data_IF_883304855541
#
_entry.id   IF_883304855541
#
_cell.length_a   1.000
_cell.length_b   1.000
_cell.length_c   1.000
_cell.angle_alpha   90.00
_cell.angle_beta   90.00
_cell.angle_gamma   90.00
#
_symmetry.space_group_name_H-M   'P 1'
#
loop_
_entity.id
_entity.type
_entity.pdbx_description
1 polymer ?
#
# COMPACT_ATOMS: atom_id res chain seq x y z
N UNK A 1 56.39 40.94 -73.71
CA UNK A 1 55.35 41.55 -73.70
C UNK A 1 54.61 40.49 -73.34
N UNK A 2 54.12 40.38 -71.91
CA UNK A 2 53.45 39.49 -71.30
C UNK A 2 52.36 39.58 -70.88
N UNK A 3 50.79 39.08 -71.09
CA UNK A 3 49.62 40.03 -70.48
C UNK A 3 49.32 39.02 -69.64
N UNK A 4 48.96 39.72 -67.93
CA UNK A 4 48.99 39.24 -67.28
C UNK A 4 47.36 38.99 -66.78
N UNK A 5 46.18 37.71 -67.09
CA UNK A 5 44.88 37.74 -66.73
C UNK A 5 45.01 37.24 -65.36
N UNK A 6 44.08 38.40 -64.57
CA UNK A 6 43.78 38.17 -63.60
C UNK A 6 42.20 37.35 -63.53
N UNK A 7 42.22 36.44 -62.67
CA UNK A 7 41.19 35.40 -61.88
C UNK A 7 40.40 36.01 -60.58
N UNK A 8 39.11 36.27 -60.92
CA UNK A 8 38.49 36.93 -59.98
C UNK A 8 37.74 35.44 -59.10
N UNK A 9 37.68 35.68 -57.61
CA UNK A 9 37.36 34.36 -56.67
C UNK A 9 35.65 34.52 -56.52
N UNK A 10 35.21 33.31 -56.90
CA UNK A 10 33.90 32.88 -57.09
C UNK A 10 33.54 32.58 -55.60
N UNK A 11 33.31 33.39 -54.30
CA UNK A 11 32.84 33.37 -53.07
C UNK A 11 31.11 32.23 -53.44
N UNK A 12 31.49 31.77 -52.71
CA UNK A 12 30.31 30.24 -52.49
C UNK A 12 29.94 30.56 -51.18
N UNK A 13 28.81 31.26 -51.38
CA UNK A 13 28.06 31.42 -49.65
C UNK A 13 27.87 29.57 -49.77
N UNK A 14 28.29 29.06 -48.58
CA UNK A 14 27.41 27.80 -47.83
C UNK A 14 26.09 28.37 -46.90
N UNK A 15 25.13 28.31 -47.10
CA UNK A 15 23.80 28.20 -45.93
C UNK A 15 24.03 27.25 -45.32
N UNK A 16 24.62 27.21 -43.99
CA UNK A 16 23.78 26.17 -42.92
C UNK A 16 22.63 26.49 -42.81
N UNK A 17 21.58 25.83 -42.50
CA UNK A 17 20.53 25.38 -42.34
C UNK A 17 20.88 24.86 -40.68
N UNK A 18 20.85 25.84 -39.65
CA UNK A 18 20.54 25.08 -38.36
C UNK A 18 19.29 24.88 -38.34
N UNK A 19 18.99 23.26 -38.17
CA UNK A 19 17.78 22.94 -37.96
C UNK A 19 17.81 22.63 -36.35
N UNK A 20 17.38 23.41 -35.60
CA UNK A 20 17.02 23.67 -34.16
C UNK A 20 16.11 22.17 -34.04
N UNK A 21 17.28 21.12 -33.10
CA UNK A 21 15.99 20.24 -32.71
C UNK A 21 15.65 20.81 -31.32
N UNK A 22 14.05 20.89 -31.59
CA UNK A 22 13.60 21.47 -30.04
C UNK A 22 13.12 20.47 -29.22
N UNK A 23 13.84 19.99 -29.01
CA UNK A 23 13.97 18.85 -27.56
C UNK A 23 12.47 19.88 -26.68
N UNK A 24 11.55 18.50 -27.07
CA UNK A 24 10.64 18.78 -26.52
C UNK A 24 10.69 17.97 -25.07
N UNK A 25 11.47 18.64 -23.88
CA UNK A 25 11.34 18.47 -22.67
C UNK A 25 10.33 18.29 -21.57
N UNK A 26 9.23 17.70 -22.37
CA UNK A 26 8.33 17.50 -21.53
C UNK A 26 8.55 15.66 -21.17
N UNK A 27 8.40 14.96 -19.85
CA UNK A 27 7.89 14.11 -19.73
C UNK A 27 7.11 12.61 -20.87
N UNK A 28 8.35 12.15 -21.78
CA UNK A 28 7.57 11.53 -22.85
C UNK A 28 6.70 10.36 -21.61
N UNK A 29 5.35 10.39 -22.30
CA UNK A 29 4.56 9.01 -21.91
C UNK A 29 5.13 7.79 -22.47
N UNK A 30 5.87 6.77 -21.77
CA UNK A 30 6.51 5.57 -21.89
C UNK A 30 5.51 4.76 -23.43
N UNK A 31 4.36 5.59 -23.44
CA UNK A 31 3.17 4.53 -24.59
C UNK A 31 3.02 2.64 -23.69
N UNK A 32 2.28 1.85 -24.13
CA UNK A 32 1.86 0.69 -23.95
C UNK A 32 3.13 -0.20 -23.92
N UNK A 33 3.70 -1.50 -23.15
CA UNK A 33 4.54 -2.05 -23.30
C UNK A 33 4.13 -3.32 -22.68
N UNK A 34 4.79 -4.52 -23.23
CA UNK A 34 4.36 -6.05 -22.92
C UNK A 34 5.98 -6.51 -23.28
N UNK A 35 6.09 -7.35 -21.99
CA UNK A 35 7.00 -8.91 -22.25
C UNK A 35 6.68 -10.51 -22.19
N UNK A 36 5.17 -10.64 -22.33
CA UNK A 36 4.74 -11.84 -22.40
C UNK A 36 4.69 -12.59 -20.88
N UNK A 37 4.90 -11.68 -20.13
CA UNK A 37 4.84 -11.60 -18.38
C UNK A 37 3.85 -10.73 -18.16
N UNK A 38 4.20 -9.79 -18.61
CA UNK A 38 3.51 -8.07 -18.26
C UNK A 38 3.22 -7.08 -19.04
N UNK A 39 1.81 -6.96 -19.39
CA UNK A 39 1.08 -6.14 -20.19
C UNK A 39 1.00 -4.52 -19.59
N UNK A 40 1.67 -3.49 -19.62
CA UNK A 40 1.53 -2.33 -19.32
C UNK A 40 0.85 -1.45 -20.60
N UNK A 41 -0.22 -1.08 -20.02
CA UNK A 41 -1.00 0.04 -20.48
C UNK A 41 -0.64 1.32 -19.86
N UNK A 42 -0.28 2.38 -20.83
CA UNK A 42 -0.46 4.13 -20.42
C UNK A 42 -1.13 4.61 -21.47
N UNK A 43 -1.99 4.37 -22.08
CA UNK A 43 -2.82 5.05 -22.89
C UNK A 43 -4.22 5.32 -22.17
N UNK A 44 -3.73 7.07 -21.94
CA UNK A 44 -4.90 7.75 -21.14
C UNK A 44 -6.03 7.52 -21.74
N UNK A 45 -6.48 7.56 -22.93
CA UNK A 45 -7.76 7.23 -23.33
C UNK A 45 -8.74 5.86 -23.24
N UNK A 46 -7.57 4.87 -23.09
CA UNK A 46 -8.18 3.32 -22.63
C UNK A 46 -8.29 3.72 -20.66
N UNK A 47 -7.40 4.35 -20.15
CA UNK A 47 -7.16 3.81 -19.02
C UNK A 47 -8.66 5.15 -18.50
N UNK A 48 -8.74 6.19 -18.79
CA UNK A 48 -10.11 7.06 -18.76
C UNK A 48 -11.42 6.44 -18.80
N UNK A 49 -11.62 4.86 -19.52
CA UNK A 49 -12.86 4.56 -19.38
C UNK A 49 -12.56 3.20 -18.25
N UNK A 50 -12.01 3.26 -17.37
CA UNK A 50 -11.73 2.59 -16.42
C UNK A 50 -11.57 2.85 -14.87
N UNK A 51 -11.98 4.18 -14.96
CA UNK A 51 -12.47 5.01 -13.29
C UNK A 51 -14.04 5.44 -13.58
N UNK A 52 -14.94 5.38 -12.46
CA UNK A 52 -15.92 5.58 -12.65
C UNK A 52 -15.81 7.18 -11.72
N UNK A 53 -16.36 8.35 -11.80
CA UNK A 53 -16.13 9.37 -11.05
C UNK A 53 -17.53 9.32 -10.46
N UNK A 54 -17.76 10.14 -8.69
CA UNK A 54 -18.94 10.28 -7.97
C UNK A 54 -18.77 11.25 -7.25
N UNK A 55 -19.74 12.24 -6.32
CA UNK A 55 -20.23 12.38 -5.57
C UNK A 55 -20.52 12.67 -4.77
N UNK A 56 -21.00 11.19 -4.49
CA UNK A 56 -21.91 10.61 -3.40
C UNK A 56 -21.23 10.94 -2.01
N UNK A 57 -22.24 11.82 -0.96
CA UNK A 57 -22.15 11.59 0.26
C UNK A 57 -21.92 10.06 0.81
N UNK A 58 -20.66 9.70 1.37
CA UNK A 58 -20.84 8.46 2.31
C UNK A 58 -21.14 8.49 3.90
N UNK A 59 -22.37 8.49 3.98
CA UNK A 59 -22.67 8.83 5.49
C UNK A 59 -21.66 7.55 6.31
N UNK A 60 -21.26 8.09 7.28
CA UNK A 60 -20.33 7.58 8.36
C UNK A 60 -21.56 7.01 9.93
N UNK A 61 -21.57 5.86 9.26
CA UNK A 61 -22.34 4.91 10.01
C UNK A 61 -22.24 5.09 11.70
N UNK A 62 -22.62 5.69 12.46
CA UNK A 62 -22.19 5.14 13.84
C UNK A 62 -23.23 4.17 14.37
N UNK A 63 -24.43 3.85 14.28
CA UNK A 63 -24.52 2.46 14.44
C UNK A 63 -24.38 0.90 14.93
N UNK A 64 -24.52 0.71 15.86
CA UNK A 64 -23.51 -0.71 16.63
C UNK A 64 -21.65 -0.53 16.46
N UNK A 65 -21.40 0.89 16.54
CA UNK A 65 -20.22 0.31 16.16
C UNK A 65 -19.35 0.58 17.95
N UNK A 66 -20.35 1.22 18.67
CA UNK A 66 -19.61 1.42 19.90
C UNK A 66 -19.72 -0.16 20.83
N UNK A 67 -18.93 -0.26 21.29
CA UNK A 67 -18.11 -1.04 22.13
C UNK A 67 -18.54 -0.89 23.72
N UNK A 68 -19.35 -2.27 24.44
CA UNK A 68 -19.56 -2.02 25.54
C UNK A 68 -18.15 -1.86 26.25
N UNK A 69 -18.49 -0.98 27.13
CA UNK A 69 -17.37 -0.17 28.24
C UNK A 69 -16.48 -1.47 29.02
N UNK A 70 -15.29 -2.08 29.01
CA UNK A 70 -14.39 -2.51 29.46
C UNK A 70 -15.01 -3.08 30.83
N UNK A 71 -15.34 -4.02 31.44
CA UNK A 71 -15.08 -4.22 33.34
C UNK A 71 -14.54 -3.68 33.74
N UNK A 72 -14.49 -3.15 34.79
CA UNK A 72 -14.35 -2.25 35.95
C UNK A 72 -12.98 -2.76 36.42
N UNK A 73 -11.97 -3.64 35.96
CA UNK A 73 -10.69 -4.12 36.29
C UNK A 73 -10.06 -4.65 34.85
N UNK A 74 -10.40 -4.16 33.85
CA UNK A 74 -9.65 -4.47 32.20
C UNK A 74 -8.70 -3.41 32.66
N UNK A 75 -7.15 -3.33 32.24
CA UNK A 75 -6.21 -2.85 32.18
C UNK A 75 -6.37 -1.34 31.46
N UNK A 76 -5.87 -0.38 31.76
CA UNK A 76 -6.67 0.78 31.84
C UNK A 76 -6.14 1.10 30.54
N UNK A 77 -5.47 0.56 29.64
CA UNK A 77 -5.16 0.83 28.26
C UNK A 77 -6.15 0.43 27.25
N UNK A 78 -7.36 -0.26 27.47
CA UNK A 78 -8.53 -0.24 26.95
C UNK A 78 -9.65 0.26 26.92
N UNK A 79 -9.76 1.82 27.22
CA UNK A 79 -10.62 2.85 26.83
C UNK A 79 -11.65 3.34 26.33
N UNK A 80 -12.12 2.69 25.39
CA UNK A 80 -13.01 2.65 24.14
C UNK A 80 -14.10 3.39 24.88
N UNK A 81 -14.24 4.62 24.16
CA UNK A 81 -15.48 5.64 24.65
C UNK A 81 -16.38 4.75 23.48
N UNK A 82 -18.01 5.09 23.45
CA UNK A 82 -18.83 5.14 23.47
C UNK A 82 -18.75 5.81 21.71
N UNK A 83 -19.75 5.29 20.80
CA UNK A 83 -19.26 5.80 19.34
C UNK A 83 -19.73 7.66 19.61
N UNK A 84 -19.25 8.85 19.25
CA UNK A 84 -19.43 9.71 19.54
C UNK A 84 -20.07 10.66 18.40
N UNK A 85 -20.12 9.89 16.90
CA UNK A 85 -20.65 10.27 15.91
C UNK A 85 -19.33 10.83 15.36
N UNK A 86 -19.97 11.58 13.62
CA UNK A 86 -18.35 11.75 13.02
C UNK A 86 -18.36 13.34 12.93
N UNK A 87 -18.57 14.05 14.12
CA UNK A 87 -18.65 15.19 14.21
C UNK A 87 -18.66 16.36 13.13
N UNK A 88 -18.19 17.06 12.81
CA UNK A 88 -17.49 18.17 11.25
C UNK A 88 -17.36 17.49 10.22
N UNK A 89 -16.43 16.48 10.24
CA UNK A 89 -16.07 15.73 9.16
C UNK A 89 -16.96 14.82 8.34
N UNK A 90 -17.08 14.75 7.15
CA UNK A 90 -17.41 14.95 6.00
C UNK A 90 -17.04 13.52 5.10
N UNK A 91 -17.51 12.72 4.77
CA UNK A 91 -16.66 11.75 3.30
C UNK A 91 -17.61 11.65 2.02
N UNK A 92 -16.74 11.78 1.15
CA UNK A 92 -17.45 12.05 -0.18
C UNK A 92 -16.32 10.85 -1.58
N UNK A 93 -17.54 9.74 -1.56
CA UNK A 93 -17.33 8.77 -2.75
C UNK A 93 -16.66 10.06 -4.00
N UNK A 94 -15.36 9.69 -4.76
CA UNK A 94 -14.93 10.91 -5.24
C UNK A 94 -14.66 9.73 -6.94
N UNK A 95 -14.40 8.67 -6.21
CA UNK A 95 -13.77 8.07 -8.21
C UNK A 95 -13.76 6.37 -7.14
N UNK A 96 -13.95 5.43 -8.35
CA UNK A 96 -13.38 4.02 -7.51
C UNK A 96 -13.47 3.46 -9.42
N UNK A 97 -12.58 2.73 -9.11
CA UNK A 97 -12.25 1.56 -10.37
C UNK A 97 -12.93 0.05 -10.21
N UNK A 98 -13.31 -0.38 -11.28
CA UNK A 98 -13.82 -2.05 -11.12
C UNK A 98 -12.50 -2.73 -10.85
N UNK A 99 -12.41 -3.74 -9.93
CA UNK A 99 -11.26 -4.47 -10.49
C UNK A 99 -10.42 -5.33 -11.51
N UNK A 100 -9.82 -5.23 -12.01
CA UNK A 100 -8.77 -5.89 -13.57
C UNK A 100 -9.40 -7.22 -13.31
N UNK A 101 -8.89 -7.85 -14.50
CA UNK A 101 -9.54 -9.37 -14.73
C UNK A 101 -7.85 -9.54 -15.39
N UNK A 102 -7.34 -10.65 -16.06
CA UNK A 102 -6.62 -11.15 -16.39
C UNK A 102 -7.18 -12.60 -16.86
N UNK A 103 -7.29 -13.01 -18.08
CA UNK A 103 -7.50 -14.44 -18.58
C UNK A 103 -8.40 -14.94 -18.29
N UNK A 104 -9.94 -14.15 -18.15
CA UNK A 104 -10.63 -14.17 -17.29
C UNK A 104 -11.44 -14.12 -16.04
N UNK A 105 -9.77 -14.34 -15.05
CA UNK A 105 -9.99 -14.13 -13.84
C UNK A 105 -10.03 -12.67 -13.18
N UNK A 106 -11.06 -12.25 -12.88
CA UNK A 106 -11.19 -11.16 -11.60
C UNK A 106 -10.58 -11.13 -10.26
N UNK A 107 -9.14 -9.75 -10.60
CA UNK A 107 -8.61 -10.15 -9.31
C UNK A 107 -8.84 -8.98 -8.23
N UNK A 108 -8.32 -9.62 -6.96
CA UNK A 108 -8.69 -8.56 -6.05
C UNK A 108 -7.99 -7.12 -5.61
N UNK A 109 -8.15 -6.53 -5.41
CA UNK A 109 -7.56 -4.80 -4.75
C UNK A 109 -7.02 -5.77 -3.40
N UNK A 110 -5.54 -5.74 -3.16
CA UNK A 110 -4.60 -5.95 -2.21
C UNK A 110 -3.69 -5.20 -1.20
N UNK A 111 -3.39 -4.58 -1.66
CA UNK A 111 -2.62 -3.41 -1.21
C UNK A 111 -2.87 -1.75 -1.42
N UNK A 112 -2.13 -0.54 -0.91
CA UNK A 112 -1.67 0.50 -1.13
C UNK A 112 -0.84 1.48 -0.38
N UNK A 113 -0.14 2.13 -1.73
CA UNK A 113 1.00 2.91 -1.29
C UNK A 113 0.94 3.86 -1.47
N UNK A 114 1.05 4.91 -0.98
CA UNK A 114 1.04 6.83 -0.94
C UNK A 114 2.37 7.27 -1.83
N UNK A 115 2.34 7.46 -2.51
CA UNK A 115 4.12 8.48 -2.37
C UNK A 115 3.65 9.70 -3.38
N UNK A 116 3.98 10.86 -2.61
CA UNK A 116 3.59 12.09 -3.12
C UNK A 116 1.88 12.65 -3.31
N UNK A 117 1.84 13.02 -4.49
CA UNK A 117 0.74 13.09 -5.13
C UNK A 117 0.20 11.47 -5.74
N UNK A 118 1.14 10.44 -5.20
CA UNK A 118 0.38 9.23 -6.23
C UNK A 118 -0.73 8.14 -5.25
N UNK A 119 -1.30 7.27 -5.81
CA UNK A 119 -0.95 5.98 -5.42
C UNK A 119 -1.05 4.69 -6.34
N UNK A 120 -0.94 3.75 -5.47
CA UNK A 120 -0.15 2.41 -6.07
C UNK A 120 -1.07 1.54 -5.98
N UNK A 121 -1.63 0.62 -6.62
CA UNK A 121 -2.64 -0.67 -5.69
C UNK A 121 -2.47 -1.37 -6.65
N UNK A 122 -2.02 -2.54 -5.75
CA UNK A 122 -1.86 -3.93 -5.80
C UNK A 122 -3.37 -4.88 -6.49
N UNK A 123 -3.33 -5.77 -7.25
CA UNK A 123 -3.86 -6.89 -7.21
C UNK A 123 -3.85 -8.20 -7.11
N UNK A 124 -4.12 -8.98 -6.70
CA UNK A 124 -4.06 -10.98 -6.99
C UNK A 124 -5.43 -11.32 -7.15
N UNK A 125 -5.21 -13.02 -7.26
CA UNK A 125 -6.30 -13.55 -7.44
C UNK A 125 -5.67 -14.67 -6.04
N UNK A 126 -7.13 -14.96 -5.55
CA UNK A 126 -6.98 -15.80 -4.63
C UNK A 126 -7.06 -17.64 -4.88
N UNK A 127 -5.92 -18.24 -4.84
CA UNK A 127 -5.27 -19.25 -5.12
C UNK A 127 -4.70 -19.41 -6.66
N UNK A 128 -5.03 -20.46 -7.38
CA UNK A 128 -4.68 -20.48 -8.70
C UNK A 128 -5.56 -20.41 -10.13
N UNK A 129 -5.29 -19.87 -10.80
CA UNK A 129 -3.46 -19.41 -11.55
C UNK A 129 -3.08 -18.11 -10.64
N UNK A 130 -1.84 -18.33 -10.59
CA UNK A 130 -1.05 -16.94 -10.11
C UNK A 130 -1.21 -15.50 -10.72
N UNK A 131 -2.09 -14.99 -10.65
CA UNK A 131 -2.53 -13.41 -11.70
C UNK A 131 -2.51 -12.36 -10.73
N UNK A 132 -1.75 -11.05 -11.68
CA UNK A 132 -2.23 -9.94 -10.54
C UNK A 132 -2.51 -8.56 -11.22
N UNK A 133 -2.16 -7.50 -10.55
CA UNK A 133 -1.90 -6.36 -11.17
C UNK A 133 -1.56 -5.37 -10.60
N UNK A 134 -1.25 -4.32 -11.57
CA UNK A 134 -0.78 -3.04 -10.43
C UNK A 134 -1.24 -1.75 -11.08
N UNK A 135 -1.94 -0.54 -10.26
CA UNK A 135 -2.54 0.39 -10.86
C UNK A 135 -1.93 1.74 -10.04
N UNK A 136 -1.58 2.56 -11.43
CA UNK A 136 -0.91 3.98 -10.58
C UNK A 136 -2.11 5.37 -10.84
N UNK A 137 -1.94 5.87 -9.86
CA UNK A 137 -3.16 6.88 -9.50
C UNK A 137 -2.36 8.25 -9.59
N UNK A 138 -2.94 9.63 -10.20
CA UNK A 138 -2.56 10.76 -10.38
C UNK A 138 -3.49 11.21 -9.06
N UNK A 139 -3.12 11.80 -8.12
CA UNK A 139 -4.14 12.43 -7.10
C UNK A 139 -3.87 13.61 -6.60
N UNK A 140 -3.04 14.46 -7.88
CA UNK A 140 -3.10 16.09 -7.91
C UNK A 140 -4.21 17.48 -8.02
N UNK A 141 -4.84 16.35 -8.41
CA UNK A 141 -6.38 16.92 -8.85
C UNK A 141 -7.38 16.38 -7.88
N UNK A 142 -7.76 17.10 -7.19
CA UNK A 142 -8.75 16.97 -5.90
C UNK A 142 -9.86 16.69 -6.40
N UNK A 143 -10.58 16.66 -7.06
CA UNK A 143 -11.56 16.18 -7.51
C UNK A 143 -12.25 15.40 -8.43
N UNK A 144 -10.59 15.15 -9.41
CA UNK A 144 -11.12 14.14 -9.99
C UNK A 144 -9.21 13.53 -10.42
N UNK A 145 -9.18 12.48 -9.73
CA UNK A 145 -7.78 11.50 -9.55
C UNK A 145 -7.58 10.77 -10.34
N UNK A 146 -6.97 10.82 -11.68
CA UNK A 146 -6.79 9.80 -13.11
C UNK A 146 -5.70 8.64 -12.89
N UNK A 147 -5.98 7.79 -13.23
CA UNK A 147 -5.77 5.75 -13.50
C UNK A 147 -4.57 6.44 -14.80
N UNK A 148 -3.40 6.48 -14.67
CA UNK A 148 -2.45 6.28 -15.08
C UNK A 148 -1.62 5.86 -16.31
N UNK A 149 -1.59 4.87 -15.11
CA UNK A 149 -0.94 3.27 -15.68
C UNK A 149 -1.56 1.81 -14.99
N UNK A 150 -1.49 1.02 -15.92
CA UNK A 150 -1.95 -0.24 -15.12
C UNK A 150 -0.90 -1.23 -15.88
N UNK A 151 -0.41 -2.24 -14.67
CA UNK A 151 0.16 -3.18 -15.33
C UNK A 151 -0.96 -4.56 -14.91
N UNK A 152 -0.86 -5.74 -16.19
CA UNK A 152 -1.66 -6.77 -15.47
C UNK A 152 -0.59 -7.82 -15.76
N UNK A 153 -0.60 -8.77 -14.92
CA UNK A 153 0.64 -9.92 -14.75
C UNK A 153 0.23 -11.62 -15.09
N UNK A 154 0.91 -12.51 -15.83
CA UNK A 154 -0.44 -13.39 -16.42
C UNK A 154 0.64 -14.58 -15.32
N UNK A 155 1.12 -14.57 -15.03
CA UNK A 155 1.89 -15.49 -13.73
C UNK A 155 2.44 -15.45 -12.20
N UNK A 156 1.54 -14.30 -12.23
CA UNK A 156 2.17 -13.53 -10.77
C UNK A 156 1.21 -13.19 -9.96
N UNK A 157 0.73 -13.46 -8.55
CA UNK A 157 -0.22 -12.65 -7.58
C UNK A 157 1.07 -11.72 -6.85
N UNK A 158 -0.09 -10.24 -7.04
CA UNK A 158 1.10 -9.60 -6.19
C UNK A 158 0.33 -8.99 -4.99
N UNK A 159 0.79 -9.36 -3.74
CA UNK A 159 -0.18 -9.71 -2.55
C UNK A 159 0.09 -7.97 -1.91
N UNK A 160 1.61 -7.55 -2.09
CA UNK A 160 1.27 -5.92 -1.46
C UNK A 160 2.50 -5.51 -2.51
N UNK A 161 2.42 -3.88 -2.71
CA UNK A 161 3.19 -2.93 -2.91
C UNK A 161 3.72 -1.15 -2.30
N UNK A 162 4.98 -1.09 -2.02
CA UNK A 162 5.50 -0.12 -1.90
C UNK A 162 6.08 0.81 -2.83
N UNK A 163 5.47 2.17 -2.64
CA UNK A 163 6.21 2.86 -3.65
C UNK A 163 7.19 3.71 -3.16
N UNK A 164 8.45 4.03 -3.60
CA UNK A 164 9.55 5.35 -3.21
C UNK A 164 9.87 6.37 -4.09
N UNK A 165 10.03 7.41 -4.47
CA UNK A 165 10.38 7.93 -5.74
C UNK A 165 9.76 7.62 -6.73
N UNK A 166 10.51 7.03 -7.43
CA UNK A 166 10.39 6.63 -9.11
C UNK A 166 10.07 5.22 -9.36
N UNK A 167 10.67 4.19 -7.84
CA UNK A 167 10.65 2.96 -7.59
C UNK A 167 9.13 1.96 -7.11
N UNK A 168 9.06 1.29 -7.46
CA UNK A 168 7.56 0.61 -6.63
C UNK A 168 8.16 -1.18 -6.91
N UNK A 169 8.41 -1.33 -5.34
CA UNK A 169 8.29 -2.86 -5.31
C UNK A 169 7.25 -3.69 -4.68
N UNK A 170 7.34 -4.53 -5.06
CA UNK A 170 5.97 -6.14 -5.06
C UNK A 170 6.51 -7.37 -3.87
N UNK A 171 5.71 -7.39 -3.66
CA UNK A 171 5.69 -8.83 -3.30
C UNK A 171 5.24 -9.47 -3.68
N UNK A 172 5.03 -10.69 -3.89
CA UNK A 172 4.92 -11.93 -4.75
C UNK A 172 4.57 -12.84 -4.65
N UNK A 173 3.44 -13.74 -5.33
CA UNK A 173 3.67 -15.50 -5.69
C UNK A 173 3.82 -15.62 -7.32
N UNK A 174 4.06 -16.40 -7.64
CA UNK A 174 4.78 -16.51 -9.18
C UNK A 174 4.56 -17.98 -9.49
N UNK A 175 4.09 -18.38 -10.35
CA UNK A 175 4.21 -19.19 -11.38
C UNK A 175 5.53 -19.63 -12.32
N UNK A 176 6.11 -19.08 -12.01
CA UNK A 176 7.49 -19.02 -12.87
C UNK A 176 8.40 -19.93 -12.46
N UNK A 177 8.79 -21.11 -12.92
CA UNK A 177 9.68 -22.71 -12.35
C UNK A 177 10.73 -21.92 -12.65
N UNK A 178 11.66 -20.95 -12.85
CA UNK A 178 13.04 -20.16 -12.63
C UNK A 178 13.64 -19.92 -11.42
N UNK A 179 12.48 -20.17 -10.55
CA UNK A 179 12.60 -19.77 -8.95
C UNK A 179 12.21 -20.77 -7.86
N UNK A 180 13.29 -21.43 -6.90
CA UNK A 180 13.27 -22.60 -5.78
C UNK A 180 11.89 -22.57 -5.09
N UNK A 181 11.24 -21.07 -4.91
CA UNK A 181 9.59 -21.08 -4.36
C UNK A 181 9.33 -19.72 -5.14
N UNK A 182 7.68 -20.21 -5.02
CA UNK A 182 7.01 -18.96 -5.55
C UNK A 182 6.87 -17.39 -4.92
N UNK A 183 7.44 -17.40 -3.46
CA UNK A 183 7.64 -16.19 -3.05
C UNK A 183 8.64 -15.53 -3.99
N UNK A 184 8.63 -13.95 -4.50
CA UNK A 184 8.84 -13.34 -5.28
C UNK A 184 9.32 -11.85 -4.40
N UNK A 185 10.44 -10.98 -4.87
CA UNK A 185 10.24 -9.23 -5.01
C UNK A 185 10.37 -8.98 -6.22
N UNK A 186 9.76 -8.21 -6.66
CA UNK A 186 10.35 -7.42 -8.15
C UNK A 186 10.19 -5.74 -8.03
N UNK A 187 11.06 -5.16 -8.36
CA UNK A 187 11.24 -3.93 -8.92
C UNK A 187 10.42 -3.31 -10.17
N UNK A 188 9.47 -2.90 -10.36
CA UNK A 188 9.52 -1.62 -11.61
C UNK A 188 9.63 -0.68 -11.48
N UNK A 189 9.69 0.58 -12.33
CA UNK A 189 9.68 2.23 -12.14
C UNK A 189 8.81 2.35 -13.03
N UNK A 190 8.87 3.99 -12.51
CA UNK A 190 7.80 4.82 -12.95
C UNK A 190 8.88 5.99 -14.02
N UNK A 191 8.20 6.59 -14.86
CA UNK A 191 8.58 7.38 -15.49
C UNK A 191 7.58 8.50 -16.21
N UNK A 192 7.10 9.64 -14.97
CA UNK A 192 6.29 10.30 -14.40
C UNK A 192 5.61 9.53 -13.26
N UNK A 193 4.41 9.80 -14.16
CA UNK A 193 3.18 8.69 -13.80
C UNK A 193 3.18 7.44 -14.01
N UNK A 194 3.78 6.68 -14.99
CA UNK A 194 3.64 5.60 -15.52
C UNK A 194 4.76 4.57 -15.25
N UNK A 195 4.19 3.44 -15.62
CA UNK A 195 5.17 2.34 -15.13
C UNK A 195 5.50 1.90 -16.37
N UNK A 196 6.82 1.58 -16.08
CA UNK A 196 7.62 1.37 -17.54
C UNK A 196 8.73 -0.22 -16.90
N UNK A 197 8.60 -1.29 -17.97
CA UNK A 197 9.65 -2.28 -17.78
C UNK A 197 10.58 -1.83 -18.13
N UNK A 198 11.70 -1.87 -16.95
CA UNK A 198 13.18 -1.99 -16.79
C UNK A 198 13.57 -3.27 -16.42
N UNK A 199 14.25 -3.81 -17.35
CA UNK A 199 15.04 -5.02 -17.16
C UNK A 199 14.41 -5.82 -16.05
N UNK A 200 14.71 -7.44 -16.12
CA UNK A 200 14.26 -8.37 -15.08
C UNK A 200 14.52 -8.27 -13.72
N UNK A 201 14.10 -7.33 -13.12
CA UNK A 201 14.55 -6.75 -11.75
C UNK A 201 13.65 -7.65 -10.97
N UNK A 202 13.75 -9.18 -10.69
CA UNK A 202 13.04 -9.85 -9.45
C UNK A 202 14.26 -10.92 -8.88
N UNK A 203 13.60 -10.99 -7.24
CA UNK A 203 14.41 -11.83 -6.25
C UNK A 203 13.13 -13.07 -5.93
N UNK A 204 14.36 -14.36 -6.29
CA UNK A 204 13.15 -14.90 -5.60
C UNK A 204 13.97 -14.97 -3.79
N UNK A 205 12.62 -15.24 -3.19
CA UNK A 205 12.69 -15.28 -1.80
C UNK A 205 12.41 -17.05 -1.56
N UNK A 206 12.32 -17.41 0.19
CA UNK A 206 11.91 -18.48 0.38
C UNK A 206 10.18 -18.21 0.52
N UNK A 207 9.64 -19.40 0.91
CA UNK A 207 8.69 -19.92 1.48
C UNK A 207 6.98 -19.75 0.05
N UNK A 208 6.04 -19.91 0.15
CA UNK A 208 5.06 -20.17 -1.20
C UNK A 208 4.77 -18.67 -1.48
N UNK A 209 4.95 -17.45 -0.73
CA UNK A 209 4.50 -16.03 -1.40
C UNK A 209 5.65 -15.03 -0.42
N UNK A 210 5.97 -14.00 -1.18
CA UNK A 210 6.03 -12.93 -0.43
C UNK A 210 4.86 -12.11 -0.23
N UNK A 211 5.07 -11.45 1.38
CA UNK A 211 3.59 -10.94 1.94
C UNK A 211 3.75 -9.63 1.79
N UNK A 212 4.93 -9.06 2.23
CA UNK A 212 5.43 -7.29 2.08
C UNK A 212 6.18 -6.74 1.65
N UNK A 213 6.69 -5.80 0.83
CA UNK A 213 7.62 -5.11 0.91
C UNK A 213 7.59 -3.74 0.83
N UNK A 214 8.91 -3.35 1.63
CA UNK A 214 8.99 -2.21 1.47
C UNK A 214 10.70 -1.07 1.50
N UNK A 215 10.50 0.14 1.29
CA UNK A 215 12.00 0.49 0.94
C UNK A 215 12.18 1.76 1.86
N UNK A 216 13.35 2.03 2.35
CA UNK A 216 13.92 3.27 2.99
C UNK A 216 15.33 3.55 2.01
N UNK A 217 15.74 5.09 1.80
CA UNK A 217 17.03 5.17 1.11
C UNK A 217 18.23 4.75 0.73
N UNK A 218 18.48 3.80 1.37
CA UNK A 218 19.59 2.67 0.90
C UNK A 218 19.12 1.72 0.83
N UNK A 219 17.72 1.06 1.21
CA UNK A 219 17.60 -0.45 1.33
C UNK A 219 16.06 -0.91 0.82
N UNK A 220 15.86 -1.51 0.67
CA UNK A 220 14.59 -2.46 0.54
C UNK A 220 14.38 -3.22 1.12
N UNK A 221 13.20 -3.57 1.73
CA UNK A 221 12.74 -4.63 2.72
C UNK A 221 11.99 -5.71 2.03
N UNK A 222 11.81 -6.90 2.40
CA UNK A 222 10.44 -7.80 2.02
C UNK A 222 10.10 -9.05 2.70
N UNK A 223 9.19 -9.41 2.91
CA UNK A 223 8.94 -10.65 4.13
C UNK A 223 9.00 -11.93 3.32
N UNK A 224 8.64 -12.74 4.13
CA UNK A 224 7.81 -13.75 2.98
C UNK A 224 7.04 -15.28 4.04
N UNK A 225 6.28 -15.45 4.00
CA UNK A 225 4.96 -16.22 5.13
C UNK A 225 5.70 -17.20 5.91
N UNK A 226 4.73 -18.57 5.91
CA UNK A 226 5.34 -18.87 6.90
C UNK A 226 6.47 -19.71 7.22
N UNK A 227 7.22 -20.45 6.30
CA UNK A 227 8.53 -20.39 6.48
C UNK A 227 9.52 -19.20 6.07
N UNK A 228 9.04 -18.38 6.51
CA UNK A 228 9.94 -17.03 6.07
C UNK A 228 10.94 -16.73 6.97
N UNK A 229 11.41 -15.25 6.26
CA UNK A 229 12.15 -14.30 6.74
C UNK A 229 11.93 -12.93 6.27
N UNK A 230 12.76 -11.83 7.14
CA UNK A 230 12.71 -10.70 6.75
C UNK A 230 14.36 -10.92 5.53
N UNK A 231 13.67 -10.09 4.51
CA UNK A 231 15.25 -9.93 3.45
C UNK A 231 15.81 -8.54 3.60
N UNK A 232 16.52 -8.32 3.56
CA UNK A 232 17.27 -6.64 3.32
C UNK A 232 17.94 -6.82 1.88
N UNK A 233 17.62 -5.67 1.10
CA UNK A 233 17.83 -6.11 -0.93
C UNK A 233 18.57 -4.61 -0.40
N UNK A 234 19.25 -4.92 -1.51
CA UNK A 234 19.84 -3.29 -2.35
C UNK A 234 18.32 -2.93 -2.98
N UNK A 235 18.46 -1.24 -2.79
CA UNK A 235 17.13 -0.86 -3.19
C UNK A 235 17.15 -0.96 -4.76
N UNK A 236 18.29 -0.99 -5.82
CA UNK A 236 18.09 -0.57 -7.05
C UNK A 236 18.16 -2.07 -7.86
N UNK A 237 18.94 -3.47 -7.21
CA UNK A 237 19.02 -4.25 -7.69
C UNK A 237 18.38 -5.73 -6.82
N UNK A 238 17.81 -5.25 -6.00
CA UNK A 238 17.00 -6.68 -5.22
C UNK A 238 17.86 -7.67 -4.51
N UNK A 239 19.43 -6.88 -5.06
CA UNK A 239 20.53 -7.76 -4.41
C UNK A 239 20.38 -8.18 -2.90
N UNK A 240 20.28 -9.86 -2.39
CA UNK A 240 19.95 -9.69 -1.04
C UNK A 240 21.61 -9.22 -0.20
N UNK A 241 20.87 -8.59 0.51
CA UNK A 241 22.44 -7.91 1.40
C UNK A 241 21.91 -8.40 2.77
N UNK A 242 21.07 -9.04 3.29
CA UNK A 242 20.78 -9.73 4.84
C UNK A 242 20.00 -10.15 4.67
N UNK A 243 19.29 -11.78 5.54
CA UNK A 243 18.32 -11.45 6.07
C UNK A 243 18.15 -12.64 7.24
N UNK A 244 17.09 -12.17 7.75
CA UNK A 244 16.52 -12.99 9.21
C UNK A 244 15.35 -14.13 8.89
N UNK A 245 15.77 -15.23 9.75
CA UNK A 245 15.03 -16.19 9.92
C UNK A 245 13.09 -15.98 10.46
N UNK A 246 12.10 -15.42 10.08
CA UNK A 246 11.44 -14.99 11.04
C UNK A 246 9.76 -15.41 10.41
N UNK A 247 9.89 -17.07 11.45
CA UNK A 247 8.39 -17.39 10.85
C UNK A 247 7.22 -16.82 10.81
N UNK A 248 6.49 -16.89 9.85
CA UNK A 248 5.32 -16.19 9.49
C UNK A 248 5.67 -14.60 9.75
N UNK A 249 6.43 -14.18 8.93
CA UNK A 249 6.62 -12.78 8.55
C UNK A 249 5.31 -12.37 7.54
N UNK A 250 4.53 -11.43 8.11
CA UNK A 250 3.41 -11.40 7.19
C UNK A 250 3.74 -9.84 7.02
N UNK A 251 4.35 -8.67 7.53
CA UNK A 251 4.25 -7.19 7.40
C UNK A 251 5.74 -6.36 8.08
N UNK A 252 6.06 -6.11 6.72
CA UNK A 252 7.18 -5.19 7.40
C UNK A 252 7.21 -3.71 7.02
N UNK A 253 7.24 -2.64 8.03
CA UNK A 253 7.12 -1.04 7.82
C UNK A 253 8.84 -0.93 8.55
N UNK A 254 9.17 0.67 7.60
CA UNK A 254 10.56 1.33 8.35
C UNK A 254 9.81 2.59 8.72
N UNK A 255 10.16 3.12 9.63
CA UNK A 255 10.37 4.86 10.07
C UNK A 255 11.14 4.77 11.19
N UNK A 256 11.50 6.04 11.65
CA UNK A 256 12.37 6.70 12.94
C UNK A 256 13.48 5.58 13.18
N UNK A 257 14.25 5.23 12.07
CA UNK A 257 15.75 4.78 12.00
C UNK A 257 15.39 2.68 12.72
N UNK A 258 13.68 2.53 12.52
CA UNK A 258 13.20 0.83 12.79
C UNK A 258 12.95 0.49 11.88
N UNK A 259 13.15 -0.74 11.13
CA UNK A 259 12.50 -1.55 10.40
C UNK A 259 11.83 -2.77 11.54
N UNK A 260 10.45 -2.41 11.53
CA UNK A 260 9.28 -3.79 12.55
C UNK A 260 8.80 -4.61 11.22
N UNK A 261 9.25 -5.46 11.81
CA UNK A 261 8.46 -6.72 11.06
C UNK A 261 7.14 -7.44 12.14
N UNK A 262 6.10 -7.59 11.46
CA UNK A 262 4.99 -8.43 11.92
C UNK A 262 5.09 -9.96 11.67
N UNK A 263 4.89 -10.28 12.77
CA UNK A 263 4.82 -12.05 12.66
C UNK A 263 2.88 -12.27 12.94
N UNK A 264 2.91 -13.27 12.78
CA UNK A 264 1.06 -13.76 12.86
C UNK A 264 0.74 -14.24 13.25
N UNK A 265 1.41 -15.91 13.96
CA UNK A 265 1.04 -17.10 14.64
C UNK A 265 2.12 -17.57 15.24
N UNK A 266 2.45 -17.13 16.30
CA UNK A 266 2.03 -16.61 17.38
C UNK A 266 2.33 -14.96 17.37
N UNK A 267 1.57 -13.98 17.28
CA UNK A 267 1.96 -12.46 17.27
C UNK A 267 2.96 -11.78 17.65
N UNK A 268 4.02 -11.03 16.77
CA UNK A 268 4.84 -10.87 17.60
C UNK A 268 5.69 -9.40 16.60
N UNK A 269 6.12 -8.40 16.81
CA UNK A 269 6.61 -7.60 16.96
C UNK A 269 8.02 -7.36 16.73
N UNK A 270 8.77 -7.73 15.84
CA UNK A 270 10.63 -7.83 15.58
C UNK A 270 10.73 -6.28 15.24
N UNK A 271 11.25 -6.11 15.99
CA UNK A 271 12.06 -4.40 15.71
C UNK A 271 13.47 -4.32 15.69
N UNK A 272 14.42 -4.32 14.58
CA UNK A 272 15.73 -3.73 14.28
C UNK A 272 15.56 -2.56 13.83
N UNK A 273 17.13 -1.89 14.53
CA UNK A 273 17.69 -0.81 14.02
C UNK A 273 17.81 -0.62 12.16
N UNK A 274 17.32 0.26 12.14
CA UNK A 274 17.31 0.22 10.57
C UNK A 274 18.88 0.42 9.93
N UNK A 275 19.75 1.35 10.34
CA UNK A 275 21.37 1.78 10.34
C UNK A 275 22.41 0.25 10.25
N UNK A 276 22.28 -0.64 11.48
CA UNK A 276 22.92 -1.23 11.76
C UNK A 276 22.49 -2.84 11.47
N UNK A 277 21.07 -2.84 11.76
CA UNK A 277 20.17 -4.34 11.36
C UNK A 277 20.42 -4.83 13.04
N UNK A 278 20.99 -4.33 13.50
CA UNK A 278 21.23 -4.93 15.03
C UNK A 278 19.66 -5.07 15.74
N UNK A 279 19.05 -5.97 16.47
CA UNK A 279 17.85 -6.60 16.96
C UNK A 279 17.81 -5.46 18.20
N UNK A 280 16.77 -4.64 18.43
CA UNK A 280 16.22 -3.78 18.83
C UNK A 280 15.11 -4.25 19.97
N UNK A 281 14.39 -5.22 19.37
CA UNK A 281 13.50 -6.11 20.55
C UNK A 281 12.60 -6.86 20.24
N UNK A 282 11.70 -7.83 20.41
CA UNK A 282 10.82 -8.62 19.94
C UNK A 282 9.83 -8.34 21.09
N UNK A 283 8.51 -7.90 20.37
CA UNK A 283 7.50 -7.56 21.53
C UNK A 283 5.94 -8.74 21.28
N UNK A 284 5.44 -9.41 22.16
CA UNK A 284 4.50 -10.38 21.99
C UNK A 284 2.95 -9.36 22.34
N UNK A 285 2.19 -9.62 21.00
CA UNK A 285 1.09 -9.01 20.88
C UNK A 285 -0.15 -10.33 20.59
N UNK A 286 -1.38 -9.79 20.86
CA UNK A 286 -2.70 -10.86 20.60
C UNK A 286 -2.09 -10.95 19.00
N UNK A 287 -1.93 -12.40 18.53
CA UNK A 287 -1.98 -12.35 17.34
C UNK A 287 -3.38 -12.85 16.67
N UNK A 288 -2.95 -12.76 15.09
CA UNK A 288 -4.57 -13.45 14.58
C UNK A 288 -4.32 -14.60 14.20
N UNK A 289 -5.45 -15.19 14.51
CA UNK A 289 -5.57 -16.80 14.71
C UNK A 289 -6.74 -16.83 13.74
N UNK A 290 -6.89 -15.94 12.48
CA UNK A 290 -7.64 -16.38 11.16
C UNK A 290 -6.29 -16.06 10.02
N UNK A 291 -6.33 -17.39 9.52
CA UNK A 291 -5.46 -17.51 8.54
C UNK A 291 -5.22 -16.27 6.78
N UNK A 292 -6.84 -16.10 6.98
CA UNK A 292 -7.05 -14.89 5.83
C UNK A 292 -6.04 -13.54 6.69
N UNK A 293 -5.84 -12.91 7.40
CA UNK A 293 -5.26 -11.96 7.86
C UNK A 293 -3.86 -11.79 7.80
N UNK A 294 -3.93 -10.21 7.22
CA UNK A 294 -2.65 -9.74 6.51
C UNK A 294 -1.58 -9.62 7.43
N UNK A 295 -2.39 -8.92 9.22
CA UNK A 295 -1.84 -8.96 9.95
C UNK A 295 -0.26 -7.43 9.65
N UNK A 296 -0.87 -6.18 8.67
CA UNK A 296 -0.20 -4.96 8.15
C UNK A 296 0.21 -4.05 9.70
N UNK A 297 0.85 -3.46 9.49
CA UNK A 297 1.52 -2.41 10.57
C UNK A 297 1.52 -1.22 9.95
N UNK A 298 1.45 -0.10 10.19
CA UNK A 298 1.48 1.41 9.91
C UNK A 298 2.44 2.03 11.54
N UNK A 299 3.28 2.60 11.15
CA UNK A 299 4.21 3.19 11.97
C UNK A 299 4.10 4.93 12.19
N UNK A 300 3.52 5.12 13.74
CA UNK A 300 3.61 6.78 14.04
C UNK A 300 3.53 7.50 15.36
N UNK A 301 4.52 8.15 15.14
CA UNK A 301 5.31 8.88 16.33
C UNK A 301 5.99 7.58 17.61
N UNK A 302 6.63 6.59 16.93
CA UNK A 302 7.67 5.64 17.87
C UNK A 302 6.07 4.88 18.21
N UNK A 303 5.04 4.57 17.18
CA UNK A 303 4.05 3.64 17.90
C UNK A 303 4.00 2.43 16.59
N UNK A 304 3.60 1.40 16.75
CA UNK A 304 3.22 0.34 15.79
C UNK A 304 2.10 0.22 15.85
N UNK A 305 0.60 0.52 15.07
CA UNK A 305 -0.51 0.13 14.74
C UNK A 305 -0.87 -1.17 13.79
N UNK A 306 -0.88 -2.03 14.68
CA UNK A 306 -1.18 -3.61 14.27
C UNK A 306 -2.16 -3.67 13.85
N UNK A 307 -2.62 -4.00 12.61
CA UNK A 307 -3.81 -4.76 12.05
C UNK A 307 -4.20 -6.36 12.50
N UNK A 308 -4.56 -6.89 13.60
CA UNK A 308 -4.39 -8.28 13.71
C UNK A 308 -5.40 -9.38 14.03
N UNK A 309 -6.03 -9.38 12.55
CA UNK A 309 -7.22 -9.74 12.25
C UNK A 309 -8.29 -9.90 13.24
N UNK A 310 -8.40 -11.46 13.74
CA UNK A 310 -9.94 -11.28 14.78
C UNK A 310 -9.35 -10.62 16.03
N UNK A 311 -8.57 -10.10 16.59
CA UNK A 311 -7.52 -9.24 17.46
C UNK A 311 -8.25 -7.98 17.70
N UNK A 312 -8.65 -7.18 16.06
CA UNK A 312 -8.80 -5.68 15.97
C UNK A 312 -7.30 -5.11 15.67
N UNK A 313 -6.85 -3.97 15.91
CA UNK A 313 -5.82 -2.89 16.15
C UNK A 313 -5.56 -2.84 17.11
N UNK A 314 -4.25 -3.21 17.92
CA UNK A 314 -3.30 -2.94 18.69
C UNK A 314 -2.05 -2.02 18.75
N UNK A 315 -2.45 -1.05 19.21
CA UNK A 315 -1.32 -0.08 19.35
C UNK A 315 0.23 -0.74 20.53
N UNK A 316 1.70 -0.81 20.24
CA UNK A 316 2.25 -0.73 20.65
C UNK A 316 3.23 0.00 20.71
N UNK A 317 4.06 0.21 21.40
CA UNK A 317 5.45 1.21 21.66
C UNK A 317 6.32 0.34 20.55
N UNK A 318 7.15 0.94 19.66
CA UNK A 318 7.98 0.52 19.25
C UNK A 318 9.71 -0.30 19.96
N UNK A 319 9.59 1.19 21.06
CA UNK A 319 11.00 1.22 22.10
C UNK A 319 10.40 -0.29 23.21
N UNK A 320 9.21 -0.16 23.95
CA UNK A 320 9.35 -1.30 24.95
C UNK A 320 8.16 -2.13 24.95
N UNK A 321 7.49 -2.46 24.02
CA UNK A 321 6.41 -3.09 23.19
C UNK A 321 5.21 -2.96 24.26
N UNK A 322 4.93 -1.94 25.17
CA UNK A 322 3.94 -1.33 25.49
C UNK A 322 2.22 -1.62 25.05
N UNK A 323 1.98 -1.96 25.14
CA UNK A 323 0.36 -1.82 24.47
C UNK A 323 -0.12 -0.41 25.50
N UNK A 324 -0.47 0.34 24.21
CA UNK A 324 -0.60 1.81 24.45
C UNK A 324 -2.02 2.55 24.27
N UNK A 325 -2.65 1.19 23.03
CA UNK A 325 -3.88 1.50 22.64
C UNK A 325 -4.61 0.60 21.95
N UNK A 326 -6.22 -0.17 21.93
CA UNK A 326 -6.69 -1.01 20.73
C UNK A 326 -8.16 -0.57 20.20
N UNK A 327 -8.00 -0.86 19.61
CA UNK A 327 -9.62 -1.27 18.72
C UNK A 327 -10.16 -2.35 18.50
N UNK A 328 -11.07 -3.06 19.34
CA UNK A 328 -11.20 -4.43 19.07
C UNK A 328 -11.83 -4.76 17.36
N UNK A 329 -11.71 -6.07 16.61
CA UNK A 329 -12.68 -6.00 15.99
C UNK A 329 -13.99 -6.27 16.29
N UNK A 330 -14.73 -5.76 15.08
CA UNK A 330 -16.33 -5.50 14.87
C UNK A 330 -16.78 -7.05 15.32
N UNK A 331 -17.65 -7.09 15.95
CA UNK A 331 -18.25 -8.41 16.22
C UNK A 331 -19.12 -8.77 14.88
N UNK A 332 -18.49 -9.92 14.14
CA UNK A 332 -19.46 -10.92 13.59
C UNK A 332 -21.18 -11.09 13.16
N UNK A 333 -21.11 -11.29 14.13
CA UNK A 333 -22.48 -12.14 14.26
C UNK A 333 -23.00 -10.68 14.79
N UNK A 334 -22.83 -9.96 15.29
CA UNK A 334 -23.92 -8.70 15.33
C UNK A 334 -24.11 -8.42 14.13
N UNK A 335 -23.25 -8.29 12.87
CA UNK A 335 -23.35 -7.82 11.92
C UNK A 335 -23.80 -8.80 10.44
N UNK A 336 -24.30 -9.98 11.04
CA UNK A 336 -24.62 -10.97 10.51
C UNK A 336 -23.85 -11.35 9.44
N UNK A 337 -22.37 -11.25 9.78
CA UNK A 337 -21.32 -12.06 8.80
C UNK A 337 -20.51 -13.11 9.54
N UNK A 338 -20.11 -13.78 8.77
CA UNK A 338 -18.93 -15.09 9.46
C UNK A 338 -18.16 -14.52 10.01
N UNK A 339 -17.21 -15.67 10.75
CA UNK A 339 -15.48 -14.78 11.73
C UNK A 339 -14.80 -14.35 9.95
N UNK A 340 -14.37 -15.09 8.71
CA UNK A 340 -13.43 -16.05 8.16
C UNK A 340 -13.34 -14.22 7.43
N UNK A 341 -15.20 -13.72 7.02
CA UNK A 341 -14.84 -12.59 6.28
C UNK A 341 -14.62 -11.32 7.15
N UNK A 342 -14.54 -11.11 8.35
CA UNK A 342 -14.26 -9.55 9.31
C UNK A 342 -13.18 -9.85 9.91
N UNK A 343 -12.30 -9.63 9.22
CA UNK A 343 -10.91 -9.64 9.38
C UNK A 343 -10.63 -8.18 9.07
N UNK A 344 -9.32 -7.44 10.33
CA UNK A 344 -8.87 -6.46 10.85
C UNK A 344 -7.56 -6.25 9.96
N UNK A 345 -7.55 -6.24 8.88
CA UNK A 345 -6.27 -6.34 7.92
C UNK A 345 -5.59 -4.84 7.19
N UNK A 346 -5.87 -4.05 8.07
CA UNK A 346 -4.64 -2.99 7.75
C UNK A 346 -5.49 -1.41 8.69
N UNK A 347 -4.63 -0.73 8.74
CA UNK A 347 -4.68 0.51 9.75
C UNK A 347 -4.07 1.69 8.70
N UNK A 348 -4.94 2.98 8.56
CA UNK A 348 -4.22 3.88 8.21
C UNK A 348 -4.35 5.24 9.53
N UNK A 349 -2.93 5.96 9.59
CA UNK A 349 -3.36 6.96 11.15
C UNK A 349 -2.91 8.51 9.97
N UNK A 350 -3.44 9.16 10.03
CA UNK A 350 -3.59 10.95 10.08
C UNK A 350 -3.84 11.63 11.11
N UNK A 351 -3.24 12.47 11.90
CA UNK A 351 -2.79 12.78 12.68
C UNK A 351 -3.52 12.64 14.32
N UNK A 352 -5.25 12.49 14.33
CA UNK A 352 -5.74 12.06 15.73
C UNK A 352 -6.72 11.37 15.03
N UNK A 353 -6.72 10.50 13.45
CA UNK A 353 -7.60 9.78 13.10
C UNK A 353 -7.28 8.53 12.58
N UNK A 354 -7.91 7.21 12.32
CA UNK A 354 -7.17 5.89 12.65
C UNK A 354 -8.65 5.37 11.48
N UNK A 355 -8.03 4.84 10.26
CA UNK A 355 -8.76 4.58 9.35
C UNK A 355 -8.78 3.03 9.56
N UNK A 356 -9.93 1.74 9.48
CA UNK A 356 -9.18 0.81 10.33
C UNK A 356 -10.20 -0.13 9.31
N UNK A 357 -9.58 -1.05 8.03
CA UNK A 357 -9.78 -2.23 7.35
C UNK A 357 -10.75 -3.28 8.08
N UNK A 358 -11.59 -3.71 7.71
CA UNK A 358 -12.21 -4.82 8.33
C UNK A 358 -13.13 -6.17 7.72
N UNK A 359 -12.38 -6.43 6.37
CA UNK A 359 -12.82 -7.08 5.56
C UNK A 359 -14.49 -6.85 4.95
N UNK A 360 -15.54 -7.77 4.91
CA UNK A 360 -16.73 -7.25 4.24
C UNK A 360 -17.07 -6.45 5.68
N UNK A 361 -17.16 -6.30 6.89
CA UNK A 361 -17.38 -5.52 8.00
C UNK A 361 -17.34 -3.76 7.33
N UNK A 362 -16.28 -3.53 6.30
CA UNK A 362 -15.76 -2.12 5.86
C UNK A 362 -14.98 -1.26 6.45
N UNK A 363 -14.80 -0.45 6.23
CA UNK A 363 -13.88 0.73 7.14
C UNK A 363 -14.75 1.04 7.88
N UNK A 364 -13.85 1.17 9.40
CA UNK A 364 -14.33 1.63 10.15
C UNK A 364 -13.16 3.52 10.72
N UNK A 365 -13.65 4.09 11.19
CA UNK A 365 -13.20 5.35 11.56
C UNK A 365 -13.20 5.62 12.94
N UNK A 366 -12.24 5.40 13.44
CA UNK A 366 -12.03 5.85 14.70
C UNK A 366 -10.94 7.42 15.40
N UNK A 367 -10.60 7.73 16.29
CA UNK A 367 -10.62 8.95 16.49
C UNK A 367 -9.54 9.05 17.84
N UNK A 368 -8.38 9.64 18.32
CA UNK A 368 -8.08 9.14 19.31
C UNK A 368 -8.12 10.56 20.07
N UNK A 369 -7.95 10.67 21.48
CA UNK A 369 -7.83 11.93 21.67
C UNK A 369 -6.91 12.53 22.14
N UNK A 370 -6.32 12.62 21.35
CA UNK A 370 -4.37 13.44 20.43
C UNK A 370 -4.42 12.67 19.62
N UNK A 371 -3.34 13.89 18.81
CA UNK A 371 -2.77 13.46 17.33
C UNK A 371 -1.83 12.09 17.73
N UNK A 372 -2.04 10.88 17.35
CA UNK A 372 -0.92 9.48 17.76
C UNK A 372 0.75 10.31 16.94
N UNK A 373 1.11 10.99 16.38
CA UNK A 373 2.04 11.35 15.61
C UNK A 373 2.84 12.04 16.73
N UNK A 374 2.03 12.91 17.31
CA UNK A 374 2.56 14.02 18.02
C UNK A 374 2.98 13.84 19.68
N UNK A 375 2.20 12.40 19.97
CA UNK A 375 2.30 11.47 21.31
C UNK A 375 4.05 11.29 21.49
N UNK A 376 3.95 11.18 22.83
CA UNK A 376 5.47 9.70 23.12
C UNK A 376 5.03 8.55 22.44
N UNK A 377 6.03 7.78 22.69
CA UNK A 377 5.73 6.26 22.18
C UNK A 377 5.24 5.13 22.94
N UNK A 378 5.29 5.89 24.49
CA UNK A 378 4.20 5.18 25.66
C UNK A 378 3.11 6.23 26.18
N UNK A 379 2.95 7.20 25.56
CA UNK A 379 1.46 7.51 25.78
C UNK A 379 0.53 6.72 25.37
N UNK A 380 -0.17 6.51 26.43
CA UNK A 380 -1.79 5.68 26.27
C UNK A 380 -2.73 6.70 26.10
N UNK A 381 -3.70 6.75 24.86
CA UNK A 381 -4.29 7.33 24.34
C UNK A 381 -5.82 6.50 24.66
N UNK A 382 -6.84 7.26 24.65
CA UNK A 382 -8.16 6.60 24.47
C UNK A 382 -8.82 7.14 23.19
N UNK A 383 -9.38 5.86 21.97
CA UNK A 383 -9.21 5.54 20.99
C UNK A 383 -11.37 6.02 21.01
N UNK A 384 -11.78 6.69 20.61
CA UNK A 384 -13.30 6.78 20.39
C UNK A 384 -13.50 6.26 19.18
N UNK A 385 -14.64 5.15 18.50
CA UNK A 385 -14.98 4.75 17.18
C UNK A 385 -16.23 6.37 16.81
N UNK A 386 -15.63 6.60 15.63
CA UNK A 386 -17.01 7.83 14.89
C UNK A 386 -17.79 7.11 14.14
N UNK A 387 -17.36 5.75 13.35
CA UNK A 387 -18.80 5.68 12.45
C UNK A 387 -18.04 3.99 11.88
N UNK A 388 -18.62 3.69 10.55
CA UNK A 388 -18.43 2.71 9.54
C UNK A 388 -18.51 2.92 8.28
N UNK A 389 -17.65 2.35 7.21
CA UNK A 389 -18.19 2.42 5.82
C UNK A 389 -18.36 1.52 5.12
N UNK A 390 -19.63 0.76 4.57
CA UNK A 390 -19.89 -0.65 4.12
C UNK A 390 -19.81 -0.35 2.61
N UNK A 391 -19.18 -1.23 1.41
CA UNK A 391 -19.29 -0.83 0.21
C UNK A 391 -19.92 -1.99 -0.62
N UNK A 392 -20.77 -3.07 0.29
CA UNK A 392 -21.72 -3.97 -0.16
C UNK A 392 -20.94 -4.90 -0.20
N UNK A 393 -22.39 -5.91 -0.39
CA UNK A 393 -22.16 -7.44 1.05
C UNK A 393 -20.99 -8.15 0.27
N UNK A 394 -20.22 -8.31 -1.09
CA UNK A 394 -19.10 -9.16 -1.34
C UNK A 394 -17.23 -8.16 -1.30
N UNK A 395 -17.58 -7.30 -0.74
CA UNK A 395 -16.72 -6.44 -1.47
C UNK A 395 -15.65 -6.16 0.24
N UNK A 396 -14.97 -7.00 0.15
CA UNK A 396 -13.99 -7.07 1.52
C UNK A 396 -12.80 -6.61 1.61
N UNK A 397 -13.11 -5.37 2.36
CA UNK A 397 -11.63 -4.36 2.37
C UNK A 397 -10.28 -4.82 2.98
N UNK A 398 -9.82 -5.13 1.87
CA UNK A 398 -8.45 -5.70 2.06
C UNK A 398 -7.32 -4.87 2.39
N UNK A 399 -7.79 -3.40 2.59
CA UNK A 399 -6.15 -2.53 2.88
C UNK A 399 -7.19 -1.07 2.72
N UNK A 400 -6.46 -0.06 3.42
CA UNK A 400 -6.51 1.11 3.37
C UNK A 400 -5.34 2.02 3.60
N UNK A 401 -5.49 3.52 2.77
CA UNK A 401 -4.54 4.51 3.47
C UNK A 401 -4.72 5.65 2.70
N UNK A 402 -4.23 6.88 3.26
CA UNK A 402 -4.73 7.97 3.92
C UNK A 402 -3.54 9.35 3.41
N UNK A 403 -4.08 9.60 2.27
CA UNK A 403 -3.56 10.59 1.84
C UNK A 403 -3.42 12.35 2.51
N UNK A 404 -2.47 12.70 3.18
CA UNK A 404 -3.04 13.50 4.04
C UNK A 404 -2.64 15.05 3.36
N UNK A 405 -1.83 14.82 2.44
CA UNK A 405 -1.51 15.72 1.09
C UNK A 405 -2.85 16.29 0.45
N UNK A 406 -3.46 15.46 -0.19
CA UNK A 406 -4.52 15.56 -0.77
C UNK A 406 -6.06 14.82 0.11
N UNK A 407 -6.08 14.65 0.82
CA UNK A 407 -7.56 14.25 1.56
C UNK A 407 -7.98 12.95 1.12
N UNK A 408 -6.81 12.06 0.68
CA UNK A 408 -8.19 11.10 0.10
C UNK A 408 -7.18 9.64 0.61
N UNK A 409 -8.73 9.25 1.50
CA UNK A 409 -8.53 7.54 1.97
C UNK A 409 -9.01 6.53 0.45
N UNK A 410 -7.61 6.28 0.61
CA UNK A 410 -7.61 5.00 -0.29
C UNK A 410 -8.31 4.15 0.15
N UNK A 411 -9.37 3.21 -0.94
CA UNK A 411 -10.03 1.71 -0.17
C UNK A 411 -9.57 0.72 -1.07
N UNK A 412 -8.48 -0.70 -0.59
CA UNK A 412 -8.90 -1.36 -1.62
C UNK A 412 -9.83 -2.28 -1.06
N UNK A 413 -10.73 -2.64 -2.28
CA UNK A 413 -12.15 -3.62 -1.28
C UNK A 413 -11.99 -4.53 -2.34
N UNK A 414 -11.04 -5.09 -2.35
CA UNK A 414 -11.16 -6.65 -2.77
C UNK A 414 -11.59 -6.89 -3.89
N UNK A 415 -12.79 -7.53 -4.63
CA UNK A 415 -13.71 -7.70 -5.64
C UNK A 415 -14.22 -6.43 -6.30
N UNK A 416 -14.69 -5.95 -5.08
CA UNK A 416 -14.95 -4.29 -5.51
C UNK A 416 -14.32 -3.15 -5.65
N UNK A 417 -12.98 -4.17 -6.41
CA UNK A 417 -11.78 -3.23 -6.85
C UNK A 417 -11.40 -1.71 -5.59
N UNK A 418 -11.22 -1.08 -6.32
CA UNK A 418 -10.54 0.27 -5.73
C UNK A 418 -11.74 1.52 -5.64
N UNK A 419 -11.74 2.34 -4.01
CA UNK A 419 -12.63 3.70 -4.00
C UNK A 419 -11.85 4.39 -2.95
N UNK A 420 -12.23 5.54 -3.72
CA UNK A 420 -11.45 7.40 -3.60
C UNK A 420 -12.43 7.84 -2.57
N UNK A 421 -11.87 8.18 -1.36
CA UNK A 421 -13.71 8.30 -0.58
C UNK A 421 -12.33 10.27 -0.26
N UNK A 422 -12.90 11.39 -0.46
CA UNK A 422 -11.94 12.53 -0.04
C UNK A 422 -13.00 12.42 1.23
N UNK A 423 -12.20 12.80 2.29
CA UNK A 423 -11.93 12.97 4.02
C UNK A 423 -12.12 14.91 3.72
N UNK A 424 -13.27 14.88 3.71
CA UNK A 424 -13.82 16.78 4.44
C UNK A 424 -13.34 17.30 5.68
N UNK A 425 -12.61 17.86 6.38
CA UNK A 425 -12.62 17.99 7.65
C UNK A 425 -13.15 19.56 7.88
#
# INVERSE_FOLDING_TARGET
MARTRSALPVASVLAFLLFACVDSTGPVNPGNQANGRITIVNDPATLATQIAYSRDSIPIDATGVGYPAPPARAPSASRIAPAAGAGSFSLTLTAQVASPSVGGQVLQATSVSIVGQRAVVSYNMRGNPYVGGVDVFDLSNNNTPTLTSRALFQNTDVSSVFASGTNVYLAEATGDTGFQAPAVAELLQLVGNNLVLTGNRRKGLTSFVATSATASGTRAYATSGNTGALFVLDPLTLTVLNSFNLADARWVAVSGGKVVVVQGMPGKLAVYNEATLAPAGTFAFKGADIAESKSTVELAGGKAFIAAGDSGVQVLSVTTGALVGSVPRPNPASLGLGDSVVVTNSASVDSDLLFISNGEAGVYVAQGSQAFSATGSETQQTITMLGKLRFGNLQSVNHVAYSAQDGYLIVAAGLGGLKMVKVNR
#
